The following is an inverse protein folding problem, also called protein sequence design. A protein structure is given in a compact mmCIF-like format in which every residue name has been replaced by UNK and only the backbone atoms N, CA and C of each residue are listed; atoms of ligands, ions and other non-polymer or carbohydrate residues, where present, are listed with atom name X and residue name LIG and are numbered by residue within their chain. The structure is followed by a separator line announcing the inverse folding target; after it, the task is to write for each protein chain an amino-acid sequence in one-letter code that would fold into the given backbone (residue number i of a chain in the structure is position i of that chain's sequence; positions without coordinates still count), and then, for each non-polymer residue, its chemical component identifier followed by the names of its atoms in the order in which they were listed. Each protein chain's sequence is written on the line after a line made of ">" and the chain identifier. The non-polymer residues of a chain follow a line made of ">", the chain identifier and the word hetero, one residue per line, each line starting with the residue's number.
data_IF_474085897924
#
_entry.id   IF_474085897924
#
_cell.length_a   1.000
_cell.length_b   1.000
_cell.length_c   1.000
_cell.angle_alpha   90.00
_cell.angle_beta   90.00
_cell.angle_gamma   90.00
#
_symmetry.space_group_name_H-M   'P 1'
#
loop_
_entity.id
_entity.type
_entity.pdbx_description
1 polymer ?
#
# COMPACT_ATOMS: atom_id res chain seq x y z
N UNK A 1 17.05 16.77 -18.13
CA UNK A 1 17.09 14.87 -17.79
C UNK A 1 15.57 14.66 -17.14
N UNK A 2 15.27 13.44 -17.55
CA UNK A 2 13.89 12.91 -16.40
C UNK A 2 14.42 12.26 -15.43
N UNK A 3 13.87 12.48 -14.38
CA UNK A 3 13.80 11.88 -13.26
C UNK A 3 12.84 11.67 -12.01
N UNK A 4 12.55 11.01 -10.97
CA UNK A 4 11.34 10.60 -10.11
C UNK A 4 12.03 11.53 -8.65
N UNK A 5 10.44 12.65 -8.63
CA UNK A 5 10.97 13.37 -7.08
C UNK A 5 11.00 11.49 -5.87
N UNK A 6 11.89 12.14 -5.32
CA UNK A 6 11.96 10.77 -3.94
C UNK A 6 12.22 10.54 -2.86
N UNK A 7 12.14 12.29 -2.44
CA UNK A 7 12.25 13.21 -1.40
C UNK A 7 11.86 14.76 -1.78
N UNK A 8 11.03 15.59 -0.89
CA UNK A 8 11.02 16.98 -0.04
C UNK A 8 10.99 17.35 1.12
N UNK A 9 12.35 18.49 1.05
CA UNK A 9 12.57 19.19 2.33
C UNK A 9 12.99 20.31 1.79
N UNK A 10 12.39 21.52 3.03
CA UNK A 10 12.51 22.69 3.01
C UNK A 10 12.18 23.10 1.60
N UNK A 11 10.99 22.77 0.72
CA UNK A 11 11.55 23.50 -0.36
C UNK A 11 12.19 23.27 -1.58
N UNK A 12 13.41 21.99 -1.05
CA UNK A 12 13.54 21.35 -1.78
C UNK A 12 13.43 19.64 -2.47
N UNK A 13 13.50 19.44 -3.50
CA UNK A 13 13.03 18.42 -3.93
C UNK A 13 14.48 17.45 -4.66
N UNK A 14 14.71 16.75 -4.19
CA UNK A 14 15.52 15.50 -4.39
C UNK A 14 15.02 14.37 -5.56
N UNK A 15 15.76 14.18 -6.54
CA UNK A 15 15.47 13.59 -8.04
C UNK A 15 16.31 12.75 -8.22
N UNK A 16 15.94 11.45 -8.29
CA UNK A 16 16.83 10.46 -8.81
C UNK A 16 16.67 10.65 -10.31
N UNK A 17 17.76 10.36 -11.25
CA UNK A 17 17.72 10.08 -12.08
C UNK A 17 18.94 9.14 -12.61
N UNK A 18 17.91 7.88 -13.41
CA UNK A 18 18.49 6.45 -13.54
C UNK A 18 20.13 6.82 -14.30
N UNK A 19 21.12 5.73 -13.99
CA UNK A 19 22.54 6.37 -13.81
C UNK A 19 23.26 7.05 -13.61
N UNK A 20 22.45 8.26 -13.00
CA UNK A 20 23.17 9.68 -13.05
C UNK A 20 23.48 10.12 -11.70
N UNK A 21 21.98 9.31 -10.89
CA UNK A 21 21.93 9.19 -9.25
C UNK A 21 20.85 10.59 -9.34
N UNK A 22 21.41 11.24 -7.65
CA UNK A 22 20.12 11.97 -7.17
C UNK A 22 21.10 13.12 -7.09
N UNK A 23 19.28 14.28 -7.59
CA UNK A 23 20.21 15.61 -7.61
C UNK A 23 19.12 16.39 -6.82
N UNK A 24 20.18 17.38 -5.87
CA UNK A 24 18.94 18.36 -5.24
C UNK A 24 18.67 19.48 -5.90
N UNK A 25 17.26 19.58 -6.38
CA UNK A 25 16.57 20.62 -6.96
C UNK A 25 15.74 21.23 -6.67
N UNK A 26 15.62 22.40 -7.11
CA UNK A 26 14.50 23.86 -6.76
C UNK A 26 13.20 23.77 -8.03
N UNK A 27 11.89 23.61 -7.61
CA UNK A 27 10.93 23.59 -7.92
C UNK A 27 10.49 25.74 -8.78
N UNK A 28 10.91 25.53 -10.30
CA UNK A 28 10.99 26.79 -11.00
C UNK A 28 9.41 27.99 -10.43
N UNK A 29 9.70 28.85 -10.38
CA UNK A 29 8.45 29.83 -9.34
C UNK A 29 7.36 29.44 -10.33
N UNK A 30 7.33 29.02 -11.38
CA UNK A 30 5.83 29.05 -12.59
C UNK A 30 4.82 27.73 -11.87
N UNK A 31 5.48 26.67 -11.29
CA UNK A 31 4.47 25.81 -10.78
C UNK A 31 3.83 26.52 -8.87
N UNK A 32 4.28 27.49 -8.65
CA UNK A 32 3.55 28.32 -7.85
C UNK A 32 2.68 29.67 -7.97
N UNK A 33 3.06 29.78 -9.37
CA UNK A 33 1.91 30.90 -10.35
C UNK A 33 1.11 29.84 -10.76
N UNK A 34 1.01 28.66 -11.10
CA UNK A 34 0.20 27.68 -11.85
C UNK A 34 -0.65 26.75 -10.76
N UNK A 35 -0.13 26.87 -9.32
CA UNK A 35 -0.95 26.50 -8.30
C UNK A 35 -0.64 24.69 -8.26
N UNK A 36 0.17 24.57 -8.73
CA UNK A 36 1.21 22.81 -9.00
C UNK A 36 1.79 23.18 -7.61
N UNK A 37 1.84 21.82 -7.01
CA UNK A 37 2.78 21.42 -6.10
C UNK A 37 3.14 20.31 -6.78
N UNK A 38 4.62 19.73 -6.70
CA UNK A 38 5.68 18.96 -6.58
C UNK A 38 5.23 17.84 -5.40
N UNK A 39 4.79 16.90 -5.69
CA UNK A 39 4.72 15.39 -5.07
C UNK A 39 5.84 14.71 -5.22
N UNK A 40 6.36 13.92 -3.92
CA UNK A 40 6.94 12.69 -3.97
C UNK A 40 6.61 11.69 -4.81
N UNK A 41 7.09 11.13 -5.74
CA UNK A 41 6.85 10.37 -6.64
C UNK A 41 6.37 10.96 -8.18
N UNK A 42 6.66 12.02 -8.18
CA UNK A 42 6.19 12.84 -9.47
C UNK A 42 7.63 12.45 -10.63
N UNK A 43 7.09 12.22 -11.93
CA UNK A 43 8.24 12.38 -12.38
C UNK A 43 8.35 13.16 -13.43
N UNK A 44 9.62 13.77 -13.06
CA UNK A 44 9.92 15.10 -13.97
C UNK A 44 11.01 15.65 -14.31
N UNK A 45 10.54 16.75 -15.42
CA UNK A 45 12.20 17.17 -16.57
C UNK A 45 12.96 17.85 -14.94
N UNK A 46 14.57 17.91 -15.47
CA UNK A 46 15.31 19.09 -14.87
C UNK A 46 16.21 19.34 -15.24
N UNK A 47 16.55 20.87 -15.15
CA UNK A 47 17.79 21.22 -16.41
C UNK A 47 19.05 21.41 -14.66
N UNK A 48 19.88 20.63 -15.83
CA UNK A 48 21.22 20.28 -14.36
C UNK A 48 21.74 21.73 -14.23
N UNK A 49 22.20 22.34 -13.03
CA UNK A 49 22.84 23.45 -13.12
C UNK A 49 24.59 23.54 -12.92
N UNK A 50 24.76 21.89 -12.10
CA UNK A 50 25.93 21.60 -11.72
C UNK A 50 25.99 20.12 -11.51
N UNK A 51 26.41 19.23 -12.64
CA UNK A 51 27.26 17.91 -12.75
C UNK A 51 27.36 17.28 -11.24
N UNK A 52 28.52 17.99 -10.93
CA UNK A 52 29.44 17.76 -9.78
C UNK A 52 28.95 17.55 -8.62
N UNK A 53 28.02 18.74 -8.40
CA UNK A 53 27.26 19.24 -7.11
C UNK A 53 25.86 18.92 -6.93
N UNK A 54 25.77 17.77 -8.61
CA UNK A 54 24.55 17.19 -8.21
C UNK A 54 23.46 18.22 -8.07
N UNK A 55 23.29 19.40 -8.81
CA UNK A 55 22.22 20.44 -8.66
C UNK A 55 21.36 20.51 -9.54
N UNK A 56 20.45 21.18 -9.67
CA UNK A 56 19.19 21.22 -10.46
C UNK A 56 17.87 22.10 -10.22
N UNK A 57 17.38 22.33 -11.16
CA UNK A 57 15.99 23.12 -11.43
C UNK A 57 14.70 22.02 -12.10
N UNK A 58 13.70 21.80 -11.37
CA UNK A 58 12.79 20.99 -11.93
C UNK A 58 11.69 22.49 -13.15
N UNK A 59 12.05 22.10 -14.41
CA UNK A 59 11.42 22.50 -15.18
C UNK A 59 10.01 22.11 -15.45
N UNK A 60 9.73 20.93 -15.10
CA UNK A 60 8.23 20.46 -16.12
C UNK A 60 7.76 19.24 -14.55
N UNK A 61 7.07 18.80 -14.54
CA UNK A 61 6.22 17.74 -13.72
C UNK A 61 5.23 17.15 -14.88
N UNK A 62 5.65 15.71 -15.15
CA UNK A 62 5.10 14.81 -16.14
C UNK A 62 3.37 14.71 -15.71
N UNK A 63 2.56 14.64 -16.39
CA UNK A 63 1.45 13.76 -16.05
C UNK A 63 1.83 12.57 -15.19
N UNK A 64 1.09 12.82 -14.36
CA UNK A 64 0.52 11.85 -13.09
C UNK A 64 -0.54 10.58 -13.53
N UNK A 65 0.13 9.56 -13.53
CA UNK A 65 -1.06 8.58 -13.60
C UNK A 65 -2.23 7.95 -12.87
N UNK A 66 -1.53 8.65 -11.56
CA UNK A 66 -2.56 8.54 -10.27
C UNK A 66 -1.45 9.46 -8.76
N UNK A 67 -2.74 9.94 -8.02
CA UNK A 67 -2.57 10.72 -7.00
C UNK A 67 -3.03 10.27 -5.92
N UNK A 68 -2.40 9.59 -4.30
CA UNK A 68 -3.07 9.11 -3.64
C UNK A 68 -2.79 10.61 -2.36
N UNK A 69 -3.91 10.19 -1.73
CA UNK A 69 -4.26 11.21 -1.02
C UNK A 69 -3.61 11.12 0.90
N UNK A 70 -3.74 10.43 0.96
CA UNK A 70 -2.84 9.64 2.33
C UNK A 70 -2.40 8.02 1.97
N UNK A 71 -0.92 8.39 1.61
CA UNK A 71 0.12 9.33 1.74
C UNK A 71 0.00 10.51 0.47
N UNK A 72 0.09 11.59 0.85
CA UNK A 72 0.40 12.26 -0.29
C UNK A 72 1.67 12.21 -1.23
N UNK A 73 1.68 11.18 -2.31
CA UNK A 73 2.31 10.68 -3.19
C UNK A 73 1.75 10.54 -4.84
N UNK A 74 2.14 10.88 -5.79
CA UNK A 74 1.77 10.34 -7.33
C UNK A 74 2.72 8.81 -8.14
N UNK A 75 2.32 8.38 -8.79
CA UNK A 75 2.62 7.90 -9.65
C UNK A 75 2.79 6.33 -9.19
N UNK A 76 2.26 5.84 -8.10
CA UNK A 76 1.94 4.99 -7.60
C UNK A 76 2.13 3.40 -8.56
N UNK A 77 2.65 2.03 -9.03
CA UNK A 77 2.36 1.60 -9.51
C UNK A 77 1.01 0.60 -8.78
N UNK A 78 1.69 -0.03 -7.33
CA UNK A 78 1.35 -1.05 -6.91
C UNK A 78 1.22 -0.96 -5.22
N UNK A 79 0.62 -1.67 -4.01
CA UNK A 79 0.78 -1.57 -2.76
C UNK A 79 1.25 -3.18 -3.15
N UNK A 80 2.04 -2.85 -1.30
CA UNK A 80 2.16 -4.61 -1.27
C UNK A 80 1.74 -4.26 0.37
N UNK A 81 0.56 -4.67 0.63
CA UNK A 81 0.15 -4.88 1.74
C UNK A 81 0.86 -6.32 2.54
N UNK A 82 1.59 -5.84 3.87
CA UNK A 82 2.28 -6.30 3.95
C UNK A 82 2.21 -7.05 5.67
N UNK A 83 1.71 -8.21 6.17
CA UNK A 83 1.22 -8.34 7.45
C UNK A 83 2.08 -10.24 8.12
N UNK A 84 2.14 -9.83 9.52
CA UNK A 84 2.44 -11.58 9.80
C UNK A 84 1.98 -12.32 9.41
N UNK A 85 2.14 -13.66 9.16
CA UNK A 85 1.26 -14.77 9.12
C UNK A 85 1.16 -15.14 11.01
N UNK A 86 2.11 -14.53 11.85
CA UNK A 86 1.75 -14.64 13.35
C UNK A 86 3.26 -13.62 13.82
N UNK A 87 2.48 -14.05 15.51
CA UNK A 87 3.24 -12.80 16.26
C UNK A 87 3.75 -11.29 15.44
N UNK A 88 3.31 -10.36 14.95
CA UNK A 88 1.41 -10.48 15.63
C UNK A 88 0.28 -10.98 14.78
N UNK A 89 -0.55 -12.08 15.63
CA UNK A 89 -1.75 -12.54 14.91
C UNK A 89 -2.13 -11.48 13.62
N UNK A 90 -2.76 -12.19 12.06
CA UNK A 90 -2.95 -11.25 11.06
C UNK A 90 -4.43 -10.50 11.46
N UNK A 91 -4.52 -9.31 11.64
CA UNK A 91 -5.73 -8.24 11.73
C UNK A 91 -6.75 -8.61 10.60
N UNK A 92 -7.34 -9.75 10.06
CA UNK A 92 -8.41 -9.65 8.63
C UNK A 92 -9.23 -8.23 8.59
N UNK A 93 -10.00 -7.63 9.36
CA UNK A 93 -10.38 -6.60 9.34
C UNK A 93 -9.64 -5.11 8.93
N UNK A 94 -8.35 -5.15 9.55
CA UNK A 94 -7.60 -4.14 9.76
C UNK A 94 -6.90 -4.31 7.59
N UNK A 95 -6.57 -5.53 7.34
CA UNK A 95 -5.78 -6.28 5.84
C UNK A 95 -7.12 -5.95 5.24
N UNK A 96 -8.70 -6.40 5.32
CA UNK A 96 -10.09 -6.14 4.51
C UNK A 96 -9.54 -4.12 4.05
N UNK A 97 -9.53 -3.56 5.23
CA UNK A 97 -9.64 -1.75 5.57
C UNK A 97 -8.56 -1.50 4.17
N UNK A 98 -7.36 -1.96 4.37
CA UNK A 98 -5.97 -1.87 3.40
C UNK A 98 -6.69 -2.13 1.81
N UNK A 99 -7.52 -3.48 1.67
CA UNK A 99 -8.13 -3.96 0.42
C UNK A 99 -8.28 -3.05 -0.10
N UNK A 100 -9.43 -2.09 0.58
CA UNK A 100 -10.35 -1.12 0.28
C UNK A 100 -10.03 0.05 0.39
N UNK A 101 -8.89 0.43 0.97
CA UNK A 101 -8.47 1.80 0.63
C UNK A 101 -7.91 1.60 -0.96
N UNK A 102 -6.78 1.13 -1.10
CA UNK A 102 -6.14 0.90 -2.23
C UNK A 102 -6.99 0.41 -3.15
N UNK A 103 -7.97 -0.41 -3.13
CA UNK A 103 -8.99 -0.40 -4.34
C UNK A 103 -9.72 0.35 -4.82
N UNK A 104 -10.15 1.44 -3.70
CA UNK A 104 -10.63 2.83 -3.98
C UNK A 104 -10.24 4.02 -4.56
N UNK A 105 -8.97 3.84 -4.65
CA UNK A 105 -7.75 4.71 -5.52
C UNK A 105 -6.72 4.16 -6.78
N UNK A 106 -7.69 2.92 -7.06
CA UNK A 106 -7.45 2.26 -8.21
C UNK A 106 -5.94 2.08 -8.28
N UNK A 107 -5.31 0.99 -6.93
CA UNK A 107 -4.05 0.79 -7.17
C UNK A 107 -3.71 -0.43 -6.54
N UNK A 108 -3.56 -1.42 -7.56
CA UNK A 108 -3.08 -2.71 -7.85
C UNK A 108 -2.60 -3.38 -6.11
N UNK A 109 -2.74 -4.19 -5.90
CA UNK A 109 -2.34 -4.64 -4.62
C UNK A 109 -1.80 -6.31 -4.40
N UNK A 110 -0.57 -6.47 -3.88
CA UNK A 110 -0.03 -7.59 -3.45
C UNK A 110 -0.17 -8.06 -1.96
N UNK A 111 -0.93 -9.34 -1.31
CA UNK A 111 -0.27 -9.32 -0.21
C UNK A 111 0.29 -10.48 -0.02
N UNK A 112 1.35 -9.66 1.54
CA UNK A 112 2.40 -10.39 1.39
C UNK A 112 1.96 -10.67 2.98
N UNK A 113 2.35 -12.27 3.64
CA UNK A 113 2.17 -12.81 4.88
C UNK A 113 3.71 -13.44 4.89
N UNK A 114 4.48 -12.19 5.88
CA UNK A 114 5.95 -12.33 6.31
C UNK A 114 6.15 -13.18 7.68
N UNK A 115 7.06 -14.09 8.27
CA UNK A 115 7.15 -14.51 9.32
C UNK A 115 6.45 -15.83 8.88
N UNK A 116 6.51 -16.39 8.21
CA UNK A 116 6.33 -18.24 7.55
C UNK A 116 6.91 -18.91 8.22
N UNK A 117 8.25 -18.47 8.61
CA UNK A 117 8.99 -19.49 9.81
C UNK A 117 8.67 -19.82 11.18
N UNK A 118 7.76 -18.82 11.41
CA UNK A 118 6.95 -19.61 12.55
C UNK A 118 5.70 -19.57 13.02
N UNK A 119 5.22 -20.57 11.39
CA UNK A 119 3.42 -20.92 11.31
C UNK A 119 3.41 -22.50 10.81
N UNK A 120 2.81 -22.65 11.32
CA UNK A 120 2.74 -24.46 10.48
C UNK A 120 2.05 -24.78 8.99
N UNK A 121 1.85 -25.11 8.63
CA UNK A 121 1.20 -25.17 6.78
C UNK A 121 -0.24 -24.97 6.87
N UNK A 122 -0.58 -25.41 8.15
CA UNK A 122 -2.49 -25.51 8.34
C UNK A 122 -2.91 -23.81 8.33
N UNK A 123 -1.88 -22.94 9.25
CA UNK A 123 -1.90 -21.53 9.64
C UNK A 123 -1.97 -20.90 8.04
N UNK A 124 -0.97 -21.02 7.04
CA UNK A 124 -0.39 -20.61 5.85
C UNK A 124 -1.56 -21.00 4.51
N UNK A 125 -2.75 -22.19 4.85
CA UNK A 125 -3.38 -22.50 4.27
C UNK A 125 -4.87 -21.89 4.12
N UNK A 126 -4.81 -21.45 5.97
CA UNK A 126 -6.04 -20.62 6.28
C UNK A 126 -6.12 -19.01 5.30
N UNK A 127 -4.98 -18.23 5.64
CA UNK A 127 -4.59 -17.52 4.93
C UNK A 127 -4.30 -16.87 3.67
N UNK A 128 -4.02 -18.48 3.03
CA UNK A 128 -4.01 -18.60 1.44
C UNK A 128 -5.50 -18.51 1.12
N UNK A 129 -6.08 -19.34 1.58
CA UNK A 129 -7.77 -19.59 1.35
C UNK A 129 -9.03 -18.27 1.49
N UNK A 130 -8.23 -17.51 2.71
CA UNK A 130 -9.24 -16.47 2.66
C UNK A 130 -9.14 -15.86 1.72
N UNK A 131 -7.70 -15.50 1.04
CA UNK A 131 -7.73 -14.11 -0.30
C UNK A 131 -7.46 -14.67 -1.38
N UNK A 132 -7.83 -16.05 -1.58
CA UNK A 132 -7.03 -16.29 -3.16
C UNK A 132 -8.34 -16.44 -4.18
N UNK A 133 -9.53 -16.28 -3.89
CA UNK A 133 -10.92 -15.65 -4.31
C UNK A 133 -10.83 -14.84 -4.91
N UNK A 134 -9.93 -13.38 -3.84
CA UNK A 134 -10.08 -11.81 -4.12
C UNK A 134 -9.50 -11.38 -5.34
N UNK A 135 -8.57 -12.11 -6.28
CA UNK A 135 -7.85 -11.85 -7.44
C UNK A 135 -6.70 -11.47 -7.11
N UNK A 136 -5.88 -11.27 -5.79
CA UNK A 136 -4.96 -10.78 -5.18
C UNK A 136 -3.72 -11.83 -5.30
N UNK A 137 -3.05 -11.04 -5.71
CA UNK A 137 -1.08 -12.05 -5.44
C UNK A 137 -1.24 -12.06 -4.02
N UNK A 138 -0.70 -13.55 -3.79
CA UNK A 138 -0.25 -13.45 -2.04
C UNK A 138 0.94 -14.15 -2.09
N UNK A 139 1.84 -13.76 -1.49
CA UNK A 139 3.24 -14.06 -0.89
C UNK A 139 3.14 -14.50 0.16
N UNK A 140 3.93 -15.70 0.70
CA UNK A 140 4.84 -15.86 1.78
C UNK A 140 6.01 -15.56 1.96
N UNK A 141 5.79 -15.21 2.58
CA UNK A 141 7.88 -15.01 2.85
C UNK A 141 8.35 -14.98 4.47
N UNK A 142 9.41 -15.31 4.78
CA UNK A 142 10.49 -14.79 6.05
C UNK A 142 11.77 -13.62 5.90
N UNK A 143 11.38 -13.11 6.82
CA UNK A 143 13.09 -11.95 6.53
C UNK A 143 13.81 -12.80 7.21
N UNK A 144 13.58 -13.41 8.37
CA UNK A 144 14.73 -14.15 9.27
C UNK A 144 15.26 -15.10 8.68
N UNK A 145 14.91 -16.20 7.11
CA UNK A 145 15.35 -17.26 6.30
C UNK A 145 15.24 -16.61 5.24
N UNK A 146 15.08 -15.41 4.98
CA UNK A 146 14.99 -14.74 3.60
C UNK A 146 13.72 -15.58 2.57
N UNK A 147 13.42 -16.91 2.65
CA UNK A 147 12.29 -17.32 2.24
C UNK A 147 11.59 -16.41 0.91
N UNK A 148 11.38 -16.55 -0.20
CA UNK A 148 10.31 -15.76 -0.84
C UNK A 148 10.87 -14.48 -1.27
N UNK A 149 11.74 -14.04 -0.53
CA UNK A 149 12.09 -12.66 -1.07
C UNK A 149 12.77 -12.21 -2.20
N UNK A 150 12.90 -13.27 -2.90
CA UNK A 150 13.37 -13.01 -4.68
C UNK A 150 12.17 -13.19 -5.03
N UNK A 151 10.56 -13.41 -5.09
CA UNK A 151 9.61 -13.65 -5.50
C UNK A 151 9.11 -11.91 -5.15
N UNK A 152 9.47 -11.57 -4.17
CA UNK A 152 9.23 -10.44 -3.52
C UNK A 152 10.02 -9.30 -4.66
N UNK A 153 11.46 -9.19 -4.87
CA UNK A 153 12.20 -8.65 -5.58
C UNK A 153 11.41 -8.69 -7.03
N UNK A 154 10.91 -9.85 -7.69
CA UNK A 154 10.50 -9.55 -9.01
C UNK A 154 9.54 -9.08 -9.59
N UNK A 155 8.10 -9.34 -8.58
CA UNK A 155 7.27 -8.25 -8.14
C UNK A 155 7.48 -6.83 -7.71
N UNK A 156 8.57 -6.77 -7.60
CA UNK A 156 9.07 -4.97 -7.72
C UNK A 156 9.45 -4.50 -8.74
N UNK A 157 9.97 -5.32 -9.62
CA UNK A 157 10.96 -5.03 -10.98
C UNK A 157 10.38 -3.90 -11.66
N UNK A 158 10.95 -2.74 -11.88
CA UNK A 158 10.54 -1.83 -12.56
C UNK A 158 9.18 -1.18 -12.28
N UNK A 159 8.98 -1.06 -10.78
CA UNK A 159 7.19 0.04 -10.37
C UNK A 159 8.16 0.64 -9.12
N UNK A 160 7.31 1.48 -8.77
CA UNK A 160 6.84 2.33 -7.65
C UNK A 160 6.23 1.27 -7.13
N UNK A 161 6.69 1.06 -5.52
CA UNK A 161 5.46 0.19 -4.79
C UNK A 161 5.65 0.94 -3.59
N UNK A 162 4.31 1.20 -3.05
CA UNK A 162 4.12 1.38 -1.36
C UNK A 162 3.78 0.38 -0.37
N UNK A 163 4.96 -0.17 0.17
CA UNK A 163 4.57 -0.93 1.50
C UNK A 163 3.74 -0.55 2.90
N UNK A 164 2.91 -1.23 2.72
CA UNK A 164 1.51 -0.78 3.78
C UNK A 164 1.91 -2.02 4.90
N UNK A 165 1.03 -1.79 5.94
CA UNK A 165 0.55 -2.70 6.95
C UNK A 165 1.47 -2.66 8.61
N UNK A 166 0.60 -2.88 9.59
CA UNK A 166 0.91 -2.89 10.53
C UNK A 166 2.49 -3.02 11.19
N UNK A 167 2.56 -1.97 12.51
CA UNK A 167 3.65 -2.50 13.32
C UNK A 167 4.14 -3.78 13.58
N UNK A 168 5.16 -3.99 13.53
CA UNK A 168 5.85 -5.21 13.62
C UNK A 168 5.76 -6.34 12.85
N UNK A 169 5.52 -6.45 11.28
CA UNK A 169 5.02 -7.40 10.76
C UNK A 169 6.44 -7.65 10.14
N UNK A 170 7.56 -6.86 9.76
CA UNK A 170 8.85 -7.00 9.49
C UNK A 170 9.19 -6.02 8.38
N UNK A 171 8.19 -4.53 8.07
CA UNK A 171 8.61 -4.24 6.53
C UNK A 171 9.59 -3.58 6.89
N UNK A 172 10.33 -2.83 8.05
CA UNK A 172 11.69 -2.43 7.78
C UNK A 172 12.64 -3.27 7.95
N UNK A 173 12.34 -4.97 8.05
CA UNK A 173 13.42 -6.06 7.96
C UNK A 173 13.58 -6.14 6.31
N UNK A 174 12.30 -6.14 5.85
CA UNK A 174 12.02 -6.46 4.27
C UNK A 174 12.93 -5.41 3.91
N UNK A 175 12.45 -3.87 3.84
CA UNK A 175 12.98 -2.85 3.50
C UNK A 175 14.72 -2.72 3.34
N UNK A 176 15.25 -3.40 4.48
CA UNK A 176 16.78 -3.74 4.57
C UNK A 176 17.04 -4.84 3.97
N UNK A 177 16.43 -5.94 3.54
CA UNK A 177 16.62 -6.63 2.68
C UNK A 177 16.75 -6.88 1.28
N UNK A 178 15.51 -5.61 1.08
CA UNK A 178 15.73 -5.23 -0.39
C UNK A 178 16.76 -4.21 -0.95
N UNK A 179 17.05 -3.25 0.15
CA UNK A 179 17.90 -2.62 0.08
C UNK A 179 19.24 -1.95 1.26
N UNK A 180 20.28 -3.03 1.30
CA UNK A 180 20.94 -3.36 2.67
C UNK A 180 21.82 -1.79 2.81
N UNK A 181 22.53 -0.95 1.69
CA UNK A 181 22.28 0.72 2.45
C UNK A 181 21.21 1.64 3.08
N UNK A 182 20.08 1.41 3.10
CA UNK A 182 19.18 1.74 3.89
C UNK A 182 18.88 2.30 4.76
N UNK A 183 19.89 0.72 5.57
CA UNK A 183 20.14 1.05 7.06
C UNK A 183 18.71 1.43 8.16
N UNK A 184 17.59 0.52 7.91
CA UNK A 184 16.31 1.00 8.46
C UNK A 184 16.50 0.29 9.74
N UNK A 185 16.11 1.29 10.70
CA UNK A 185 16.16 0.22 12.42
C UNK A 185 14.98 -0.62 12.60
N UNK A 186 15.71 -1.60 12.69
CA UNK A 186 15.19 -3.13 13.13
C UNK A 186 14.75 -3.24 14.40
N UNK A 187 13.95 -3.75 14.70
CA UNK A 187 13.78 -3.71 16.52
C UNK A 187 12.30 -3.93 16.72
N UNK A 188 11.82 -4.43 17.96
CA UNK A 188 11.01 -4.30 18.65
C UNK A 188 10.84 -2.94 19.50
N UNK A 189 9.28 -2.31 18.82
CA UNK A 189 8.65 -1.49 19.15
C UNK A 189 9.61 -0.21 20.32
N UNK A 190 10.19 0.36 19.85
CA UNK A 190 11.35 1.40 20.66
C UNK A 190 10.25 2.33 21.41
N UNK A 191 11.05 1.40 22.90
CA UNK A 191 10.30 2.45 23.99
C UNK A 191 10.91 3.89 24.22
N UNK A 192 11.74 4.17 23.04
CA UNK A 192 12.36 5.50 23.17
C UNK A 192 11.68 6.60 22.19
N UNK A 193 10.34 6.07 21.59
CA UNK A 193 9.86 6.95 21.06
C UNK A 193 8.73 7.65 21.84
N UNK A 194 8.39 7.18 23.36
CA UNK A 194 7.36 8.28 24.27
C UNK A 194 8.37 9.56 24.65
N UNK A 195 9.53 9.84 24.01
CA UNK A 195 10.03 11.16 24.72
C UNK A 195 10.21 12.17 23.48
N UNK A 196 9.22 13.08 23.36
CA UNK A 196 9.43 13.86 22.73
C UNK A 196 10.83 14.52 21.20
N UNK A 197 10.24 14.25 20.64
CA UNK A 197 10.24 14.97 19.23
C UNK A 197 9.37 15.09 17.92
N UNK A 198 8.64 15.67 17.75
CA UNK A 198 7.46 15.98 16.35
C UNK A 198 9.02 16.15 15.32
N UNK A 199 9.29 15.08 15.18
CA UNK A 199 10.08 14.29 13.54
C UNK A 199 8.84 14.37 12.87
N UNK A 200 8.06 15.46 12.17
CA UNK A 200 7.28 15.55 11.02
C UNK A 200 8.19 14.42 10.11
N UNK A 201 7.54 13.07 10.01
CA UNK A 201 8.24 12.29 9.25
C UNK A 201 7.48 12.26 7.57
N UNK A 202 8.91 13.11 7.14
CA UNK A 202 8.61 13.43 5.30
C UNK A 202 8.64 11.10 5.33
N UNK A 203 7.39 11.22 4.06
CA UNK A 203 7.54 10.32 3.17
C UNK A 203 8.78 10.04 1.95
N UNK A 204 9.28 8.98 2.06
CA UNK A 204 10.74 9.19 1.02
C UNK A 204 10.27 7.99 0.53
N UNK A 205 11.08 8.09 -0.96
CA UNK A 205 10.56 6.96 -1.83
C UNK A 205 12.04 6.23 -1.91
N UNK A 206 12.65 5.27 -2.15
CA UNK A 206 14.02 4.33 -1.60
C UNK A 206 13.93 3.93 -2.97
N UNK A 207 15.02 4.29 -3.65
CA UNK A 207 15.16 3.43 -4.86
C UNK A 207 16.25 2.11 -4.67
N UNK A 208 15.96 1.16 -5.08
CA UNK A 208 16.56 -0.33 -5.08
C UNK A 208 17.42 -0.29 -6.41
N UNK A 209 16.92 -0.59 -7.43
CA UNK A 209 17.42 -0.71 -8.68
C UNK A 209 16.94 0.17 -9.94
N UNK A 210 17.78 0.45 -10.80
CA UNK A 210 16.82 0.91 -12.05
C UNK A 210 15.61 1.79 -12.13
N UNK A 211 14.71 1.10 -12.65
CA UNK A 211 13.34 2.33 -11.98
C UNK A 211 12.72 1.40 -11.12
N UNK A 212 13.00 0.81 -10.09
CA UNK A 212 12.54 0.18 -8.91
C UNK A 212 12.44 0.84 -8.12
N UNK A 213 11.42 1.54 -7.45
CA UNK A 213 11.04 2.39 -6.23
C UNK A 213 10.38 1.15 -5.21
N UNK A 214 10.76 1.93 -3.69
CA UNK A 214 9.74 1.88 -2.78
C UNK A 214 9.76 2.61 -1.70
N UNK A 215 8.38 2.49 -1.61
CA UNK A 215 8.34 3.65 -0.29
C UNK A 215 7.25 3.24 1.04
N UNK A 216 7.92 3.26 2.41
CA UNK A 216 7.49 2.47 3.46
C UNK A 216 6.49 4.19 3.89
N UNK A 217 5.20 3.43 4.30
CA UNK A 217 4.35 4.56 5.18
C UNK A 217 3.99 4.28 6.67
N UNK A 218 4.54 4.91 6.90
CA UNK A 218 4.59 4.83 8.19
C UNK A 218 3.53 5.22 9.27
N UNK A 219 3.04 4.28 9.69
CA UNK A 219 1.86 4.57 11.17
C UNK A 219 0.64 4.22 10.23
N UNK A 220 0.56 3.46 9.60
CA UNK A 220 -1.08 2.94 9.11
C UNK A 220 -1.47 1.95 10.33
N UNK A 221 -1.94 2.29 11.43
CA UNK A 221 -2.07 1.21 12.27
C UNK A 221 -4.03 1.56 12.44
N UNK A 222 -4.59 2.62 11.92
CA UNK A 222 -5.90 2.61 11.92
C UNK A 222 -5.67 3.05 10.40
N UNK A 223 -7.34 2.58 9.76
CA UNK A 223 -7.21 2.72 8.39
C UNK A 223 -8.88 3.03 9.12
N UNK A 224 -9.45 4.67 8.14
CA UNK A 224 -10.91 4.69 8.57
C UNK A 224 -11.75 4.83 7.16
N UNK A 225 -12.84 4.56 6.69
CA UNK A 225 -13.36 3.88 6.02
C UNK A 225 -14.41 4.97 5.34
N UNK A 226 -14.54 5.98 6.31
CA UNK A 226 -15.53 7.05 6.32
C UNK A 226 -15.71 7.68 4.45
N UNK A 227 -14.61 7.56 3.67
CA UNK A 227 -15.10 7.60 2.36
C UNK A 227 -16.34 6.88 1.66
N UNK A 228 -16.18 6.04 2.38
CA UNK A 228 -17.11 4.74 1.15
C UNK A 228 -18.33 4.89 1.69
N UNK A 229 -19.56 4.69 0.58
CA UNK A 229 -20.74 4.80 0.76
C UNK A 229 -20.79 3.34 0.73
N UNK A 230 -21.95 2.82 1.87
CA UNK A 230 -22.60 1.32 2.44
C UNK A 230 -22.56 0.50 1.18
N UNK A 231 -23.47 0.80 0.44
CA UNK A 231 -24.62 0.30 -0.99
C UNK A 231 -22.53 0.19 -1.75
N UNK A 232 -21.83 0.55 -2.07
CA UNK A 232 -20.64 0.43 -2.77
C UNK A 232 -19.74 0.01 -1.85
N UNK A 233 -19.40 -0.52 -0.94
CA UNK A 233 -19.16 -1.34 0.06
C UNK A 233 -18.23 -2.95 -0.94
N UNK A 234 -19.58 -3.73 -1.00
CA UNK A 234 -19.63 -4.98 -1.77
C UNK A 234 -19.09 -4.49 -2.85
N UNK A 235 -18.65 -3.81 -3.88
CA UNK A 235 -18.11 -3.78 -5.53
C UNK A 235 -16.57 -4.20 -5.16
N UNK A 236 -15.93 -3.67 -3.52
CA UNK A 236 -14.73 -3.85 -3.63
C UNK A 236 -14.20 -5.20 -2.57
N UNK A 237 -15.25 -6.36 -2.55
CA UNK A 237 -15.06 -7.30 -2.55
C UNK A 237 -15.62 -7.87 -3.66
N UNK A 238 -14.48 -8.59 -4.45
CA UNK A 238 -14.19 -9.10 -5.58
C UNK A 238 -14.61 -10.12 -6.05
N UNK A 239 -14.42 -11.02 -4.70
CA UNK A 239 -14.95 -12.70 -4.74
C UNK A 239 -16.25 -12.48 -4.83
N UNK A 240 -17.47 -11.43 -4.71
CA UNK A 240 -18.76 -11.33 -4.39
C UNK A 240 -19.28 -11.33 -6.14
N UNK A 241 -18.54 -10.40 -6.52
CA UNK A 241 -18.83 -10.44 -8.40
C UNK A 241 -19.71 -11.09 -9.24
N UNK A 242 -18.87 -12.59 -8.91
CA UNK A 242 -18.93 -14.05 -9.31
C UNK A 242 -20.61 -14.21 -9.09
N UNK A 243 -20.92 -13.67 -8.05
CA UNK A 243 -22.20 -14.93 -7.24
C UNK A 243 -23.86 -13.54 -7.49
N UNK A 244 -23.06 -12.27 -7.78
CA UNK A 244 -24.10 -10.82 -7.80
C UNK A 244 -25.24 -11.15 -9.08
N UNK A 245 -24.74 -12.08 -9.94
CA UNK A 245 -25.82 -12.00 -10.54
C UNK A 245 -27.20 -13.01 -10.27
N UNK A 246 -27.03 -13.89 -9.65
CA UNK A 246 -27.86 -14.56 -8.60
C UNK A 246 -28.67 -14.72 -7.85
N UNK A 247 -28.40 -12.78 -7.34
CA UNK A 247 -29.17 -12.25 -6.81
C UNK A 247 -30.82 -11.84 -7.11
N UNK A 248 -31.72 -12.53 -6.60
CA UNK A 248 -32.66 -11.87 -6.89
C UNK A 248 -33.18 -10.48 -6.69
N UNK A 249 -32.41 -9.73 -5.94
CA UNK A 249 -33.12 -8.00 -6.09
C UNK A 249 -31.86 -7.22 -6.88
N UNK A 250 -32.11 -5.81 -7.08
CA UNK A 250 -31.76 -5.20 -7.58
C UNK A 250 -31.17 -4.79 -6.61
N UNK A 251 -29.70 -4.39 -6.28
CA UNK A 251 -29.05 -3.70 -4.91
C UNK A 251 -28.77 -4.29 -3.90
N UNK A 252 -28.78 -5.67 -3.91
CA UNK A 252 -28.63 -6.21 -2.58
C UNK A 252 -27.37 -6.38 -2.74
N UNK A 253 -27.39 -5.70 -1.47
CA UNK A 253 -26.29 -5.87 -0.09
C UNK A 253 -25.39 -7.02 0.41
N UNK A 254 -26.66 -8.07 0.05
CA UNK A 254 -25.78 -9.57 0.49
C UNK A 254 -26.18 -9.69 2.01
N UNK A 255 -26.98 -8.94 2.70
CA UNK A 255 -26.74 -8.95 4.44
C UNK A 255 -27.80 -9.83 4.55
N UNK A 256 -29.36 -8.86 4.43
CA UNK A 256 -30.42 -9.30 4.80
C UNK A 256 -31.39 -10.03 3.90
N UNK A 257 -31.04 -9.95 2.68
CA UNK A 257 -31.96 -10.49 1.54
C UNK A 257 -32.15 -12.05 1.22
N UNK A 258 -33.34 -12.07 1.30
CA UNK A 258 -33.47 -13.72 1.54
C UNK A 258 -33.21 -14.40 0.48
N UNK A 259 -33.10 -14.07 -0.79
CA UNK A 259 -32.29 -14.75 -2.28
C UNK A 259 -31.60 -14.31 -2.93
N UNK A 260 -30.06 -14.52 -2.00
CA UNK A 260 -29.21 -13.75 -2.32
C UNK A 260 -28.13 -15.02 -3.10
N UNK A 261 -27.22 -14.71 -3.80
CA UNK A 261 -26.33 -15.99 -4.45
C UNK A 261 -24.96 -15.38 -3.98
N UNK A 262 -24.71 -14.48 -3.00
CA UNK A 262 -23.31 -14.35 -2.31
C UNK A 262 -23.68 -15.01 -0.93
N UNK A 263 -24.27 -14.92 -0.26
CA UNK A 263 -24.71 -15.88 0.70
C UNK A 263 -25.21 -16.94 0.66
N UNK A 264 -25.44 -17.33 -0.58
CA UNK A 264 -25.66 -19.11 -1.24
C UNK A 264 -24.40 -19.57 -1.80
N UNK A 265 -23.49 -19.03 -2.29
CA UNK A 265 -22.08 -19.05 -2.23
C UNK A 265 -20.97 -19.12 -0.81
N UNK A 266 -21.23 -18.58 0.22
CA UNK A 266 -20.78 -18.65 1.32
C UNK A 266 -21.32 -19.71 1.89
N UNK A 267 -22.87 -20.06 2.12
CA UNK A 267 -22.77 -22.05 2.49
C UNK A 267 -22.66 -23.45 1.42
N UNK A 268 -22.05 -22.71 0.35
CA UNK A 268 -21.31 -23.45 -0.52
C UNK A 268 -20.07 -23.80 0.10
N UNK A 269 -19.35 -22.65 0.88
CA UNK A 269 -17.58 -22.92 1.09
C UNK A 269 -17.16 -21.89 -0.19
N UNK A 270 -17.86 -21.04 -1.23
CA UNK A 270 -17.43 -20.39 -1.80
C UNK A 270 -16.55 -19.47 -1.87
N UNK A 271 -17.14 -18.73 -0.39
CA UNK A 271 -16.68 -17.17 -0.47
C UNK A 271 -15.88 -17.73 1.27
N UNK A 272 -14.72 -16.91 1.42
CA UNK A 272 -14.19 -17.22 2.57
C UNK A 272 -15.42 -16.28 3.62
N UNK A 273 -15.49 -17.21 4.80
CA UNK A 273 -15.96 -16.87 6.27
C UNK A 273 -15.67 -15.69 6.57
N UNK A 274 -14.51 -15.36 6.85
CA UNK A 274 -13.76 -14.61 7.52
C UNK A 274 -14.23 -13.12 6.69
N UNK A 275 -13.47 -13.38 5.13
CA UNK A 275 -13.77 -11.89 4.05
C UNK A 275 -15.51 -11.50 4.57
N UNK A 276 -16.48 -12.84 4.68
CA UNK A 276 -17.80 -12.36 4.46
C UNK A 276 -18.24 -11.39 5.74
N UNK A 277 -17.93 -12.22 6.86
CA UNK A 277 -17.63 -11.70 8.45
C UNK A 277 -17.35 -9.86 8.37
N UNK A 278 -15.94 -9.76 8.06
CA UNK A 278 -15.60 -8.60 7.77
C UNK A 278 -16.46 -7.83 7.16
N UNK A 279 -17.09 -7.89 5.77
CA UNK A 279 -17.92 -7.41 5.02
C UNK A 279 -19.17 -6.25 5.76
N UNK A 280 -19.32 -7.36 6.34
CA UNK A 280 -21.05 -7.03 7.15
C UNK A 280 -20.36 -6.19 8.39
N UNK A 281 -19.17 -6.87 9.46
CA UNK A 281 -18.44 -5.53 10.16
C UNK A 281 -18.32 -4.62 9.29
N UNK A 282 -17.68 -4.15 8.02
CA UNK A 282 -17.76 -2.79 7.77
C UNK A 282 -18.63 -1.88 7.44
N UNK A 283 -19.57 -2.74 7.15
CA UNK A 283 -20.89 -2.63 6.46
C UNK A 283 -21.76 -1.84 7.58
N UNK A 284 -22.11 -2.45 8.76
CA UNK A 284 -22.73 -1.76 9.64
C UNK A 284 -21.88 -0.85 10.70
N UNK A 285 -20.55 -0.73 10.52
CA UNK A 285 -19.75 0.81 10.71
C UNK A 285 -19.99 1.51 10.16
N UNK A 286 -19.89 1.56 8.42
CA UNK A 286 -20.25 2.64 7.89
C UNK A 286 -22.30 2.98 7.79
N UNK A 287 -23.02 2.15 8.67
CA UNK A 287 -24.61 2.79 8.48
C UNK A 287 -24.63 3.49 9.90
N UNK A 288 -23.70 2.56 10.77
CA UNK A 288 -23.83 3.79 12.09
C UNK A 288 -23.59 4.94 12.24
N UNK A 289 -21.65 5.76 11.45
CA UNK A 289 -21.66 6.52 11.24
C UNK A 289 -22.67 7.34 10.50
N UNK A 290 -23.65 7.38 9.48
CA UNK A 290 -24.86 8.15 8.94
C UNK A 290 -25.53 8.49 10.22
N UNK A 291 -25.52 8.32 11.50
CA UNK A 291 -26.95 8.50 12.34
C UNK A 291 -26.83 10.03 13.31
N UNK A 292 -25.20 10.82 12.66
CA UNK A 292 -24.78 12.05 12.89
C UNK A 292 -24.31 12.73 11.92
#
# INVERSE_FOLDING_TARGET
>A
MKGKIVKGIAGFYYVHVVDYGLYECKAKGIFRKRKIKPLIGDNVQIDVIDEKEKTGNIVEILPRENELIRPAVSNIDQAMVIFAAAEPNPNFNLLDRFLLLMGKQGVPVIICFNKRDIVKQKELDLLYHTYEKCGYEILFTSTYTEEGIEQVKEQLKGKTTVLAGPSGVGKSSMMNLLQPKANMETGEVSEKIKRGRHTTRHSEIIHIEGNTYVMDTPGFSSIWIDQFEKEELKDYFTEFLEFEPECKFKGCVHINEPICGVKRALEEGKISKIRYENYVNLYEELKEKRKY
#
